data_IF_277010954406
#
_entry.id   IF_277010954406
#
_cell.length_a   1.000
_cell.length_b   1.000
_cell.length_c   1.000
_cell.angle_alpha   90.00
_cell.angle_beta   90.00
_cell.angle_gamma   90.00
#
_symmetry.space_group_name_H-M   'P 1'
#
loop_
_entity.id
_entity.type
_entity.pdbx_description
1 polymer ?
#
# COMPACT_ATOMS: atom_id res chain seq x y z
N UNK A 1 8.38 -1.31 -4.07
CA UNK A 1 6.95 -0.85 -4.04
C UNK A 1 6.62 -1.71 -5.25
N UNK A 2 7.47 -1.50 -6.42
CA UNK A 2 6.78 -2.96 -7.28
C UNK A 2 6.58 -4.41 -7.41
N UNK A 3 7.94 -4.64 -6.82
CA UNK A 3 7.61 -6.40 -6.10
C UNK A 3 6.19 -6.67 -5.42
N UNK A 4 6.26 -5.84 -4.64
CA UNK A 4 5.37 -5.67 -3.87
C UNK A 4 3.32 -6.13 -4.49
N UNK A 5 3.71 -5.50 -5.71
CA UNK A 5 2.57 -5.43 -6.31
C UNK A 5 2.87 -6.83 -7.50
N UNK A 6 3.60 -7.32 -7.93
CA UNK A 6 3.88 -8.81 -8.48
C UNK A 6 3.37 -9.42 -7.74
N UNK A 7 3.72 -9.52 -6.30
CA UNK A 7 3.42 -10.18 -5.02
C UNK A 7 1.99 -10.68 -4.54
N UNK A 8 1.38 -9.28 -5.00
CA UNK A 8 -0.24 -8.94 -4.37
C UNK A 8 -1.03 -9.47 -6.04
N UNK A 9 -0.46 -9.36 -7.19
CA UNK A 9 -1.30 -10.03 -8.40
C UNK A 9 -0.94 -11.47 -8.46
N UNK A 10 0.24 -12.05 -8.07
CA UNK A 10 0.15 -13.38 -8.09
C UNK A 10 -0.73 -14.33 -7.09
N UNK A 11 -0.27 -13.76 -5.77
CA UNK A 11 -1.39 -14.16 -4.63
C UNK A 11 -2.77 -13.94 -4.52
N UNK A 12 -3.01 -13.32 -5.03
CA UNK A 12 -4.53 -13.19 -5.79
C UNK A 12 -5.00 -13.31 -7.26
N UNK A 13 -4.07 -13.61 -8.15
CA UNK A 13 -4.76 -14.22 -8.81
C UNK A 13 -4.77 -13.62 -10.00
N UNK A 14 -4.49 -11.71 -9.48
CA UNK A 14 -4.62 -10.17 -10.43
C UNK A 14 -4.53 -11.30 -12.25
N UNK A 15 -5.43 -10.31 -12.93
CA UNK A 15 -4.83 -10.35 -14.09
C UNK A 15 -4.22 -8.86 -14.71
N UNK A 16 -5.13 -7.76 -14.19
CA UNK A 16 -4.36 -6.25 -14.43
C UNK A 16 -5.24 -5.28 -13.10
N UNK A 17 -4.72 -4.44 -12.72
CA UNK A 17 -5.13 -3.81 -12.06
C UNK A 17 -4.16 -2.14 -12.08
N UNK A 18 -4.45 -1.03 -11.11
CA UNK A 18 -3.88 0.23 -11.61
C UNK A 18 -2.25 0.12 -11.11
N UNK A 19 -1.64 -0.88 -10.17
CA UNK A 19 -0.20 -1.02 -9.53
C UNK A 19 -0.15 0.31 -8.79
N UNK A 20 -1.00 1.26 -7.74
CA UNK A 20 -0.74 1.89 -7.28
C UNK A 20 -1.44 1.77 -6.00
N UNK A 21 -1.42 2.44 -4.82
CA UNK A 21 -2.33 2.93 -3.63
C UNK A 21 -3.53 2.79 -3.81
N UNK A 22 -4.30 3.56 -4.36
CA UNK A 22 -5.62 3.64 -4.81
C UNK A 22 -6.19 2.55 -5.05
N UNK A 23 -5.58 2.11 -6.00
CA UNK A 23 -6.13 0.47 -7.27
C UNK A 23 -5.90 -0.61 -6.25
N UNK A 24 -4.59 -0.46 -5.19
CA UNK A 24 -4.99 -1.61 -4.00
C UNK A 24 -5.87 -1.55 -3.56
N UNK A 25 -6.19 -0.28 -2.71
CA UNK A 25 -6.91 -0.15 -1.70
C UNK A 25 -8.23 -1.32 -2.48
N UNK A 26 -8.78 -0.47 -3.44
CA UNK A 26 -9.94 -1.41 -4.38
C UNK A 26 -9.93 -2.58 -4.76
N UNK A 27 -8.15 -3.29 -5.31
CA UNK A 27 -8.39 -5.11 -4.84
C UNK A 27 -8.94 -5.38 -3.71
N UNK A 28 -8.66 -4.94 -2.17
CA UNK A 28 -8.60 -5.32 -1.33
C UNK A 28 -10.02 -5.73 -1.08
N UNK A 29 -11.24 -4.39 -1.78
CA UNK A 29 -12.85 -4.42 -1.33
C UNK A 29 -13.58 -5.65 -1.92
N UNK A 30 -12.61 -5.86 -3.11
CA UNK A 30 -13.27 -6.77 -4.00
C UNK A 30 -13.58 -6.62 -5.70
N UNK A 31 -13.95 -7.60 -6.08
CA UNK A 31 -14.56 -7.11 -7.91
C UNK A 31 -13.93 -7.36 -8.68
N UNK A 32 -12.58 -8.01 -8.46
CA UNK A 32 -10.93 -8.68 -9.18
C UNK A 32 -10.66 -9.49 -9.50
N UNK A 33 -11.73 -10.75 -8.90
CA UNK A 33 -11.70 -12.15 -8.61
C UNK A 33 -10.70 -12.19 -7.16
N UNK A 34 -10.72 -11.83 -6.29
CA UNK A 34 -10.76 -12.06 -5.18
C UNK A 34 -11.21 -12.63 -4.27
N UNK A 35 -11.16 -13.35 -3.22
CA UNK A 35 -11.72 -14.22 -2.55
C UNK A 35 -13.26 -13.46 -1.96
N UNK A 36 -14.63 -14.18 -2.50
CA UNK A 36 -15.87 -13.88 -1.76
C UNK A 36 -15.89 -14.23 -0.24
N UNK A 37 -16.06 -12.70 0.08
CA UNK A 37 -16.54 -13.23 1.94
C UNK A 37 -15.26 -12.78 2.58
N UNK A 38 -14.47 -11.88 2.48
CA UNK A 38 -12.67 -11.99 2.44
C UNK A 38 -11.75 -12.81 2.71
N UNK A 39 -10.40 -12.39 3.15
CA UNK A 39 -9.78 -13.43 3.09
C UNK A 39 -8.30 -12.77 4.15
N UNK A 40 -7.35 -13.70 4.41
CA UNK A 40 -6.20 -13.58 5.44
C UNK A 40 -5.33 -12.98 4.57
N UNK A 41 -4.35 -11.67 4.65
CA UNK A 41 -3.02 -11.08 3.62
C UNK A 41 -2.41 -11.36 4.96
N UNK A 42 -1.82 -12.79 4.43
CA UNK A 42 -0.60 -13.08 5.09
C UNK A 42 1.21 -12.66 4.68
N UNK A 43 1.44 -11.12 5.07
CA UNK A 43 2.49 -10.75 4.71
C UNK A 43 4.02 -11.54 5.57
N UNK A 44 4.47 -12.50 4.72
CA UNK A 44 5.46 -13.25 5.59
C UNK A 44 6.85 -12.28 4.95
N UNK A 45 7.87 -12.70 6.08
CA UNK A 45 9.25 -11.55 5.88
C UNK A 45 9.06 -10.35 5.72
N UNK A 46 7.38 -9.88 6.60
CA UNK A 46 7.17 -8.14 6.93
C UNK A 46 8.53 -7.43 7.56
N UNK A 47 9.30 -8.23 8.51
CA UNK A 47 10.36 -7.60 8.96
C UNK A 47 11.22 -6.75 7.91
N UNK A 48 11.94 -7.71 6.85
CA UNK A 48 12.65 -7.53 5.94
C UNK A 48 12.34 -6.35 5.06
N UNK A 49 10.59 -7.29 4.37
CA UNK A 49 9.84 -5.82 3.98
C UNK A 49 9.67 -4.59 4.18
N UNK A 50 9.74 -4.05 5.30
CA UNK A 50 9.88 -2.89 5.72
C UNK A 50 10.71 -1.69 6.10
N UNK A 51 11.99 -3.10 5.72
CA UNK A 51 13.33 -2.27 5.66
C UNK A 51 13.30 -1.56 4.13
N UNK A 52 13.23 -2.62 3.32
CA UNK A 52 12.77 -2.20 1.37
C UNK A 52 12.04 -1.45 1.14
N UNK A 53 10.77 -1.18 2.07
CA UNK A 53 9.65 -0.30 1.45
C UNK A 53 9.61 0.67 2.84
N UNK A 54 11.16 1.03 3.22
CA UNK A 54 11.16 2.12 4.40
C UNK A 54 11.35 3.12 3.61
N UNK A 55 11.83 4.50 4.49
CA UNK A 55 12.35 5.94 3.55
C UNK A 55 12.70 5.87 2.67
N UNK A 56 13.75 5.19 2.02
CA UNK A 56 14.39 5.30 0.97
C UNK A 56 13.34 4.98 -0.22
N UNK A 57 12.93 3.93 -0.28
CA UNK A 57 11.64 4.02 -1.43
C UNK A 57 10.19 4.82 -1.23
N UNK A 58 10.12 5.01 0.25
CA UNK A 58 8.96 6.46 0.27
C UNK A 58 9.15 7.58 -0.60
N UNK A 59 10.79 7.99 -0.40
CA UNK A 59 11.37 8.89 -1.10
C UNK A 59 10.98 8.73 -2.55
N UNK A 60 11.44 7.54 -3.20
CA UNK A 60 11.07 7.67 -4.62
C UNK A 60 9.82 7.38 -5.14
N UNK A 61 9.14 6.95 -3.91
CA UNK A 61 7.29 7.21 -4.26
C UNK A 61 6.97 8.19 -4.07
N UNK A 62 7.30 8.95 -3.60
CA UNK A 62 6.68 10.47 -3.56
C UNK A 62 7.17 11.47 -4.36
N UNK A 63 8.66 10.98 -4.84
CA UNK A 63 8.95 11.73 -6.29
C UNK A 63 8.07 11.20 -7.66
N UNK A 64 7.88 10.24 -7.85
CA UNK A 64 7.15 9.48 -8.95
C UNK A 64 6.31 10.40 -8.84
N UNK A 65 5.42 10.35 -7.48
CA UNK A 65 3.98 10.79 -7.14
C UNK A 65 3.75 12.54 -7.82
N UNK A 66 4.99 13.23 -7.06
CA UNK A 66 5.29 14.90 -7.76
C UNK A 66 5.09 14.68 -8.78
N UNK A 67 5.53 14.22 -9.83
CA UNK A 67 5.66 14.11 -11.16
C UNK A 67 3.81 13.73 -11.81
N UNK A 68 3.28 13.59 -10.70
CA UNK A 68 1.49 12.95 -11.86
C UNK A 68 0.49 13.65 -11.06
N UNK A 69 0.74 14.00 -9.79
CA UNK A 69 -0.21 15.03 -8.91
C UNK A 69 -0.94 15.90 -9.94
N UNK A 70 -2.05 16.59 -9.05
CA UNK A 70 -2.44 17.69 -9.52
C UNK A 70 -1.68 18.96 -8.52
N UNK A 71 -1.26 20.30 -9.87
CA UNK A 71 -0.68 21.52 -9.33
C UNK A 71 -0.56 21.30 -7.84
N UNK A 72 -1.83 21.73 -7.38
CA UNK A 72 -2.50 22.09 -5.65
C UNK A 72 -1.51 21.30 -5.33
N UNK A 73 -1.42 20.32 -4.91
CA UNK A 73 -0.83 19.07 -4.35
C UNK A 73 0.49 19.10 -4.34
N UNK A 74 1.27 19.26 -5.05
CA UNK A 74 2.85 19.82 -5.41
C UNK A 74 3.55 19.64 -4.08
N UNK A 75 2.88 20.81 -3.65
CA UNK A 75 3.68 21.88 -2.25
C UNK A 75 3.20 20.77 -0.90
N UNK A 76 2.43 20.15 -1.42
CA UNK A 76 2.14 18.99 -0.03
C UNK A 76 2.82 18.04 -0.23
N UNK A 77 3.33 17.16 -1.24
CA UNK A 77 4.59 16.14 -1.52
C UNK A 77 5.35 16.62 -1.52
N UNK A 78 6.40 17.79 -2.33
CA UNK A 78 7.25 18.61 -1.74
C UNK A 78 7.38 17.86 -0.31
N UNK A 79 6.68 18.76 0.50
CA UNK A 79 7.30 18.64 2.03
C UNK A 79 7.03 17.21 2.46
N UNK A 80 6.23 16.24 1.91
CA UNK A 80 6.32 14.90 2.29
C UNK A 80 7.91 14.35 2.01
N UNK A 81 8.41 14.21 1.07
CA UNK A 81 9.93 14.12 0.42
C UNK A 81 10.76 14.40 1.65
N UNK A 82 10.25 16.35 2.28
CA UNK A 82 11.30 16.31 3.08
C UNK A 82 11.67 15.80 4.15
N UNK A 83 10.30 15.42 4.91
CA UNK A 83 9.84 14.65 5.90
C UNK A 83 10.30 13.41 5.82
N UNK A 84 10.21 12.72 4.84
CA UNK A 84 10.88 11.25 4.56
C UNK A 84 12.24 11.51 4.04
N UNK A 85 12.94 12.57 3.64
CA UNK A 85 14.05 12.69 3.64
C UNK A 85 14.92 12.18 5.62
N UNK A 86 14.46 13.15 6.26
CA UNK A 86 14.32 13.39 7.43
C UNK A 86 14.34 12.04 8.60
N UNK A 87 13.68 11.18 7.54
CA UNK A 87 13.42 9.81 8.96
C UNK A 87 11.94 9.99 9.33
N UNK A 88 11.13 10.74 8.56
CA UNK A 88 10.09 11.43 9.50
C UNK A 88 8.77 11.14 8.52
N UNK A 89 7.65 11.37 9.66
CA UNK A 89 6.19 10.49 8.72
C UNK A 89 6.00 9.00 8.22
N UNK A 90 4.80 8.70 7.55
CA UNK A 90 4.99 7.33 7.07
C UNK A 90 6.01 6.84 6.00
N UNK A 91 6.30 5.92 6.22
CA UNK A 91 6.54 5.02 4.96
C UNK A 91 5.62 4.01 4.26
N UNK A 92 6.41 4.13 2.97
CA UNK A 92 5.59 3.60 2.25
C UNK A 92 5.08 1.83 2.48
N UNK A 93 5.74 1.17 3.35
CA UNK A 93 5.51 -0.28 4.16
C UNK A 93 4.68 0.56 5.02
N UNK A 94 4.36 1.59 6.15
CA UNK A 94 3.46 2.00 7.26
C UNK A 94 1.62 2.13 6.39
N UNK A 95 2.22 2.96 5.16
CA UNK A 95 0.49 3.17 4.83
C UNK A 95 -0.20 1.96 3.87
N UNK A 96 1.06 0.87 3.31
CA UNK A 96 0.35 -0.09 3.08
C UNK A 96 -0.03 -1.18 4.11
N UNK A 97 0.18 -1.47 5.52
CA UNK A 97 0.00 -1.60 6.31
C UNK A 97 -1.45 -1.31 6.86
N UNK A 98 -1.42 0.22 6.96
CA UNK A 98 -2.44 0.97 6.77
C UNK A 98 -3.67 0.47 6.24
N UNK A 99 -3.72 0.50 5.00
CA UNK A 99 -4.63 0.53 3.79
C UNK A 99 -5.03 -1.21 4.30
N UNK A 100 -4.45 -2.27 4.80
CA UNK A 100 -4.74 -3.58 4.80
C UNK A 100 -5.64 -3.63 5.71
N UNK A 101 -4.92 -3.01 7.26
CA UNK A 101 -6.06 -3.25 8.49
C UNK A 101 -7.13 -2.31 8.28
N UNK A 102 -7.05 -1.60 7.28
CA UNK A 102 -8.52 -0.76 6.87
C UNK A 102 -9.48 -1.23 6.63
N UNK A 103 -9.16 -2.62 5.91
CA UNK A 103 -10.34 -3.65 5.66
C UNK A 103 -10.47 -4.42 6.74
N UNK A 104 -9.77 -4.99 8.01
CA UNK A 104 -9.86 -5.80 8.74
C UNK A 104 -11.19 -5.39 9.67
N UNK A 105 -11.35 -6.21 10.58
CA UNK A 105 -12.05 -6.08 11.65
C UNK A 105 -12.06 -5.06 12.32
N UNK A 106 -11.28 -4.47 12.15
CA UNK A 106 -11.34 -3.04 13.24
C UNK A 106 -11.51 -1.74 12.57
N UNK A 107 -11.24 -1.72 11.35
CA UNK A 107 -11.05 -0.96 10.26
C UNK A 107 -12.81 -0.16 9.39
N UNK A 108 -12.28 1.22 9.37
CA UNK A 108 -13.42 1.69 7.95
C UNK A 108 -14.17 0.93 7.10
N UNK A 109 -13.61 0.06 6.41
CA UNK A 109 -14.24 -0.52 5.32
C UNK A 109 -13.77 -2.62 5.84
N UNK A 110 -14.22 -3.02 7.35
CA UNK A 110 -13.92 -4.16 7.51
C UNK A 110 -15.42 -4.59 7.34
N UNK A 111 -16.86 -4.51 6.28
CA UNK A 111 -17.25 -5.51 5.54
C UNK A 111 -16.39 -5.99 4.34
N UNK A 112 -15.22 -5.26 4.14
CA UNK A 112 -14.58 -6.59 3.12
C UNK A 112 -13.76 -7.51 3.73
N UNK A 113 -13.43 -7.30 4.74
CA UNK A 113 -13.32 -8.80 5.93
C UNK A 113 -11.62 -9.34 5.27
N UNK A 114 -10.90 -8.64 4.94
CA UNK A 114 -9.30 -8.62 4.96
C UNK A 114 -8.31 -8.38 6.00
N UNK A 115 -8.05 -9.39 6.90
CA UNK A 115 -7.24 -9.60 7.85
C UNK A 115 -5.64 -9.48 8.07
N UNK A 116 -4.86 -8.41 8.28
CA UNK A 116 -3.65 -8.58 8.21
C UNK A 116 -2.71 -9.24 9.09
N UNK A 117 -1.73 -10.41 8.76
CA UNK A 117 -0.98 -11.06 9.52
C UNK A 117 0.27 -10.86 8.84
N UNK A 118 0.87 -10.21 9.85
CA UNK A 118 2.35 -9.64 9.78
C UNK A 118 3.45 -10.96 10.25
N UNK A 119 4.17 -11.83 9.73
CA UNK A 119 5.20 -12.66 10.01
C UNK A 119 6.39 -12.52 9.24
#
# INVERSE_FOLDING_TARGET
LDHFYDEVTRGLGLSSWGRNLDAFNDVLRGGFGTPAGGFVFRWNRSEEASQLLGYPETVRYLERKATRCHPSNVPGVMAAIEMARRGEGQTVFDILVEIIRDHGETGQQSGDCVDLELA
#
